data_IF_669781611215
#
_entry.id   IF_669781611215
#
_cell.length_a   1.000
_cell.length_b   1.000
_cell.length_c   1.000
_cell.angle_alpha   90.00
_cell.angle_beta   90.00
_cell.angle_gamma   90.00
#
_symmetry.space_group_name_H-M   'P 1'
#
loop_
_entity.id
_entity.type
_entity.pdbx_description
1 polymer ?
#
# COMPACT_ATOMS: atom_id res chain seq x y z
N UNK A 1 -49.69 3.55 8.14
CA UNK A 1 -48.58 3.02 8.25
C UNK A 1 -47.38 2.48 6.93
N UNK A 2 -48.10 2.30 5.84
CA UNK A 2 -47.16 2.05 5.05
C UNK A 2 -46.38 3.00 4.60
N UNK A 3 -47.00 4.09 4.14
CA UNK A 3 -46.54 5.61 3.06
C UNK A 3 -45.01 5.87 4.26
N UNK A 4 -45.00 5.73 5.33
CA UNK A 4 -43.96 6.38 6.45
C UNK A 4 -42.43 5.27 6.02
N UNK A 5 -43.03 3.81 5.98
CA UNK A 5 -41.89 3.08 5.12
C UNK A 5 -40.98 3.20 3.89
N UNK A 6 -42.23 3.34 3.00
CA UNK A 6 -41.83 3.97 2.03
C UNK A 6 -40.88 5.03 1.76
N UNK A 7 -41.77 6.29 2.10
CA UNK A 7 -40.65 7.19 2.21
C UNK A 7 -39.44 7.21 2.86
N UNK A 8 -38.91 6.46 4.08
CA UNK A 8 -37.87 6.16 4.18
C UNK A 8 -37.21 5.14 3.30
N UNK A 9 -37.29 4.54 2.77
CA UNK A 9 -36.74 3.91 1.87
C UNK A 9 -36.42 4.65 0.39
N UNK A 10 -37.53 5.40 0.25
CA UNK A 10 -37.14 6.70 -0.85
C UNK A 10 -36.10 7.38 -0.68
N UNK A 11 -35.77 8.11 0.79
CA UNK A 11 -34.88 8.80 1.28
C UNK A 11 -33.71 8.18 0.73
N UNK A 12 -33.12 6.80 1.68
CA UNK A 12 -32.36 6.39 1.58
C UNK A 12 -32.15 6.13 0.12
N UNK A 13 -32.68 5.37 -0.67
CA UNK A 13 -32.34 5.42 -2.15
C UNK A 13 -32.26 6.89 -2.83
N UNK A 14 -32.31 7.86 -2.55
CA UNK A 14 -31.95 9.16 -3.17
C UNK A 14 -30.77 9.61 -2.33
N UNK A 15 -30.49 9.72 -1.02
CA UNK A 15 -29.14 9.75 -0.48
C UNK A 15 -28.00 8.95 -1.46
N UNK A 16 -28.49 7.26 -1.57
CA UNK A 16 -27.47 6.64 -2.08
C UNK A 16 -27.04 6.76 -3.36
N UNK A 17 -28.01 7.50 -4.25
CA UNK A 17 -28.02 7.75 -5.73
C UNK A 17 -27.41 9.35 -5.79
N UNK A 18 -27.51 9.71 -4.37
CA UNK A 18 -26.50 11.41 -4.47
C UNK A 18 -24.92 10.66 -4.55
N UNK A 19 -25.00 10.32 -3.44
CA UNK A 19 -23.83 9.36 -2.79
C UNK A 19 -22.80 9.10 -4.28
N UNK A 20 -23.44 8.32 -4.52
CA UNK A 20 -22.80 7.19 -6.03
C UNK A 20 -22.34 8.25 -7.10
N UNK A 21 -23.10 9.47 -7.39
CA UNK A 21 -23.03 10.58 -8.30
C UNK A 21 -21.92 11.34 -7.76
N UNK A 22 -21.93 11.76 -6.65
CA UNK A 22 -20.86 12.72 -6.14
C UNK A 22 -19.37 12.10 -5.58
N UNK A 23 -19.43 11.12 -5.43
CA UNK A 23 -18.22 9.95 -5.35
C UNK A 23 -17.54 9.65 -6.70
N UNK A 24 -18.21 9.83 -7.77
CA UNK A 24 -17.71 10.05 -8.89
C UNK A 24 -16.72 11.19 -9.50
N UNK A 25 -17.34 12.12 -8.67
CA UNK A 25 -16.46 13.32 -9.47
C UNK A 25 -15.15 13.31 -8.30
N UNK A 26 -14.33 12.38 -8.08
CA UNK A 26 -12.72 12.87 -7.44
C UNK A 26 -12.22 13.44 -8.16
N UNK A 27 -10.92 14.10 -7.25
CA UNK A 27 -9.72 15.01 -8.24
C UNK A 27 -8.67 14.18 -8.18
N UNK A 28 -8.15 13.53 -9.25
CA UNK A 28 -6.62 13.38 -9.62
C UNK A 28 -5.79 14.35 -9.13
N UNK A 29 -4.76 13.44 -8.12
CA UNK A 29 -4.41 14.70 -7.63
C UNK A 29 -2.10 13.49 -7.52
N UNK A 30 -1.65 14.35 -8.62
CA UNK A 30 -0.24 13.97 -8.99
C UNK A 30 0.19 13.63 -6.90
N UNK A 31 1.50 12.92 -7.84
CA UNK A 31 2.86 12.85 -6.57
C UNK A 31 3.07 14.21 -6.08
N UNK A 32 3.74 14.37 -4.80
CA UNK A 32 4.39 15.62 -4.73
C UNK A 32 6.06 15.69 -5.41
N UNK A 33 6.43 14.63 -5.96
CA UNK A 33 8.04 14.16 -6.43
C UNK A 33 7.61 12.56 -7.21
N UNK A 34 7.80 12.85 -8.83
CA UNK A 34 7.51 11.55 -9.23
C UNK A 34 8.33 10.57 -8.68
N UNK A 35 7.99 8.88 -8.90
CA UNK A 35 8.50 7.92 -7.81
C UNK A 35 9.94 7.79 -9.04
N UNK A 36 10.15 8.16 -10.19
CA UNK A 36 10.90 7.56 -10.66
C UNK A 36 12.45 8.61 -10.45
N UNK A 37 11.95 9.67 -9.26
CA UNK A 37 13.00 10.44 -8.54
C UNK A 37 13.35 9.58 -7.32
N UNK A 38 12.63 8.72 -6.77
CA UNK A 38 12.92 8.05 -5.53
C UNK A 38 14.45 7.22 -5.38
N UNK A 39 15.27 7.75 -4.01
CA UNK A 39 16.50 7.79 -3.86
C UNK A 39 16.92 6.03 -4.28
N UNK A 40 17.67 5.74 -4.92
CA UNK A 40 18.58 4.69 -5.14
C UNK A 40 19.88 4.32 -4.07
N UNK A 41 20.27 5.93 -3.29
CA UNK A 41 20.92 5.14 -2.05
C UNK A 41 20.10 5.47 -0.92
N UNK A 42 19.76 5.32 0.09
CA UNK A 42 19.47 5.64 1.38
C UNK A 42 20.41 4.76 2.71
N UNK A 43 21.18 5.70 3.05
CA UNK A 43 21.96 5.25 3.98
C UNK A 43 23.10 4.20 3.46
N UNK A 44 22.85 3.01 4.07
CA UNK A 44 23.66 2.34 4.02
C UNK A 44 23.39 1.23 2.74
N UNK A 45 21.92 1.56 1.94
CA UNK A 45 21.53 0.73 1.42
C UNK A 45 21.58 1.01 -0.29
N UNK A 46 21.93 0.18 -1.50
CA UNK A 46 22.14 0.20 -2.49
C UNK A 46 20.91 -0.61 -3.69
N UNK A 47 20.01 0.43 -4.21
CA UNK A 47 18.80 0.13 -4.94
C UNK A 47 19.10 -0.03 -6.29
N UNK A 48 18.58 -1.11 -7.01
CA UNK A 48 18.48 -1.21 -8.62
C UNK A 48 17.23 -1.10 -8.57
N UNK A 49 16.65 -0.48 -9.88
CA UNK A 49 15.35 -0.36 -10.30
C UNK A 49 14.96 -1.79 -11.01
N UNK A 50 13.85 -2.25 -11.13
CA UNK A 50 13.26 -2.91 -11.72
C UNK A 50 11.89 -2.88 -11.85
N UNK A 51 11.49 -2.80 -13.78
CA UNK A 51 10.22 -2.71 -14.41
C UNK A 51 9.14 -3.64 -13.88
N UNK A 52 7.98 -3.37 -13.61
CA UNK A 52 6.74 -4.53 -13.48
C UNK A 52 6.70 -5.02 -14.73
N UNK A 53 6.37 -6.54 -14.96
CA UNK A 53 5.68 -7.40 -16.20
C UNK A 53 4.66 -6.44 -16.65
N UNK A 54 4.26 -6.24 -17.68
CA UNK A 54 3.38 -5.75 -18.49
C UNK A 54 2.01 -6.06 -18.22
N UNK A 55 1.59 -7.11 -18.24
CA UNK A 55 0.80 -8.01 -17.70
C UNK A 55 0.11 -7.63 -15.94
N UNK A 56 1.44 -7.36 -15.19
CA UNK A 56 1.12 -6.57 -14.13
C UNK A 56 0.69 -5.16 -13.71
N UNK A 57 1.63 -4.68 -14.47
CA UNK A 57 1.38 -3.12 -14.59
C UNK A 57 -0.24 -2.90 -15.18
N UNK A 58 -0.53 -3.58 -15.99
CA UNK A 58 -1.78 -3.40 -16.66
C UNK A 58 -2.84 -3.61 -15.83
N UNK A 59 -2.80 -4.95 -14.74
CA UNK A 59 -3.50 -5.41 -13.65
C UNK A 59 -4.09 -4.21 -12.48
N UNK A 60 -2.44 -3.54 -12.45
CA UNK A 60 -2.10 -2.61 -11.00
C UNK A 60 -3.21 -1.68 -11.73
N UNK A 61 -3.21 -1.07 -12.80
CA UNK A 61 -3.45 0.41 -13.26
C UNK A 61 -2.79 1.26 -12.61
N UNK A 62 -1.54 1.37 -11.94
CA UNK A 62 -0.98 2.40 -11.41
C UNK A 62 -0.52 3.64 -11.94
N UNK A 63 -0.47 4.51 -11.44
CA UNK A 63 -0.04 5.93 -12.52
C UNK A 63 1.23 6.18 -12.45
N UNK A 64 2.34 5.85 -11.04
CA UNK A 64 3.36 6.37 -10.68
C UNK A 64 4.08 5.33 -9.80
N UNK A 65 5.24 4.40 -9.77
CA UNK A 65 5.15 3.94 -9.35
C UNK A 65 7.23 3.52 -8.90
N UNK A 66 7.55 2.49 -8.06
CA UNK A 66 8.59 2.51 -8.08
C UNK A 66 8.91 0.77 -7.83
N UNK A 67 9.92 0.46 -8.62
CA UNK A 67 9.70 -1.25 -7.99
C UNK A 67 11.65 -1.26 -7.95
N UNK A 68 12.15 -1.32 -6.63
CA UNK A 68 13.64 -1.27 -6.88
C UNK A 68 14.09 -2.74 -5.85
N UNK A 69 15.41 -3.01 -6.12
CA UNK A 69 15.74 -4.29 -5.27
C UNK A 69 16.75 -3.54 -4.46
N UNK A 70 16.60 -3.12 -2.96
CA UNK A 70 18.18 -2.53 -2.09
C UNK A 70 19.14 -3.57 -1.64
N UNK A 71 20.07 -3.36 -1.76
CA UNK A 71 20.98 -4.61 -1.17
C UNK A 71 21.90 -3.48 0.21
N UNK A 72 22.29 -4.73 1.75
CA UNK A 72 23.69 -3.83 2.22
C UNK A 72 24.48 -4.68 1.41
N UNK A 73 26.11 -3.91 1.86
CA UNK A 73 27.23 -4.26 1.95
C UNK A 73 27.00 -6.21 2.15
N UNK A 74 26.76 -6.53 3.89
CA UNK A 74 26.55 -7.26 4.19
C UNK A 74 26.34 -8.75 3.17
N UNK A 75 25.40 -8.03 1.78
CA UNK A 75 24.46 -9.17 1.64
C UNK A 75 23.42 -9.22 1.77
N UNK A 76 22.21 -8.25 2.70
CA UNK A 76 20.93 -8.63 2.85
C UNK A 76 20.32 -7.48 2.07
N UNK A 77 19.08 -7.90 1.79
CA UNK A 77 18.53 -7.53 -0.01
C UNK A 77 16.70 -7.01 0.55
N UNK A 78 16.25 -6.36 0.05
CA UNK A 78 14.94 -5.73 0.59
C UNK A 78 14.47 -5.15 -0.93
N UNK A 79 13.44 -5.73 -1.48
CA UNK A 79 12.67 -5.34 -2.45
C UNK A 79 11.70 -4.25 -2.00
N UNK A 80 11.10 -3.21 -2.55
CA UNK A 80 10.38 -2.33 -2.86
C UNK A 80 9.64 -2.03 -3.89
N UNK A 81 8.74 -2.06 -3.46
CA UNK A 81 7.41 -1.72 -4.28
C UNK A 81 6.39 -0.08 -3.60
N UNK A 82 6.19 0.51 -4.50
CA UNK A 82 5.54 1.52 -4.28
C UNK A 82 4.62 1.94 -5.39
N UNK A 83 3.58 1.63 -5.45
CA UNK A 83 2.19 2.14 -6.20
C UNK A 83 1.33 3.39 -6.18
N UNK A 84 1.51 4.44 -7.04
CA UNK A 84 0.95 5.68 -6.46
C UNK A 84 -0.39 5.82 -7.24
N UNK A 85 -1.91 6.04 -6.45
CA UNK A 85 -2.95 5.64 -7.63
C UNK A 85 -3.23 7.32 -7.51
N UNK A 86 -3.40 8.19 -8.55
CA UNK A 86 -3.76 9.63 -8.48
C UNK A 86 -5.38 9.80 -8.49
N UNK A 87 -6.12 9.17 -8.77
CA UNK A 87 -7.36 8.22 -8.35
C UNK A 87 -8.00 7.06 -8.41
N UNK A 88 -8.63 6.50 -7.44
CA UNK A 88 -9.19 4.97 -7.48
C UNK A 88 -10.69 5.49 -7.95
N UNK A 89 -10.71 5.09 -9.53
CA UNK A 89 -12.37 5.03 -9.47
C UNK A 89 -12.52 3.40 -8.97
N UNK A 90 -13.82 2.88 -10.18
CA UNK A 90 -14.33 1.59 -10.62
C UNK A 90 -13.51 0.81 -11.53
N UNK A 91 -12.75 -0.21 -10.71
CA UNK A 91 -11.72 -0.66 -11.71
C UNK A 91 -10.30 -0.82 -11.08
N UNK A 92 -9.68 0.63 -10.39
CA UNK A 92 -8.58 0.58 -10.20
C UNK A 92 -8.28 0.34 -8.73
N UNK A 93 -8.31 -0.24 -8.25
CA UNK A 93 -8.61 -0.82 -6.64
C UNK A 93 -7.22 -1.52 -6.11
N UNK A 94 -6.88 -0.74 -5.16
CA UNK A 94 -4.94 -1.31 -4.78
C UNK A 94 -5.68 -2.74 -4.99
N UNK A 95 -4.54 -3.79 -5.43
CA UNK A 95 -4.76 -5.02 -5.04
C UNK A 95 -3.55 -5.57 -3.93
N UNK A 96 -4.24 -6.16 -2.81
CA UNK A 96 -2.98 -6.38 -1.89
C UNK A 96 -2.50 -7.65 -2.44
N UNK A 97 -0.92 -8.28 -1.88
CA UNK A 97 -0.33 -9.08 -1.83
C UNK A 97 -1.32 -10.49 -1.50
N UNK A 98 -2.20 -10.13 -0.80
CA UNK A 98 -2.82 -11.50 -0.62
C UNK A 98 -3.59 -12.11 -1.77
N UNK A 99 -3.75 -11.29 -2.94
CA UNK A 99 -4.43 -11.62 -4.27
C UNK A 99 -3.12 -12.27 -4.97
N UNK A 100 -2.34 -11.34 -5.27
CA UNK A 100 -1.40 -11.17 -6.68
C UNK A 100 -0.41 -12.56 -6.02
N UNK A 101 0.32 -12.67 -5.28
CA UNK A 101 1.01 -13.99 -4.58
C UNK A 101 0.62 -15.05 -4.64
N UNK A 102 -0.67 -15.87 -4.34
CA UNK A 102 -0.73 -16.99 -4.85
C UNK A 102 -0.72 -17.43 -6.11
N UNK A 103 -0.70 -15.92 -7.20
CA UNK A 103 -0.64 -16.52 -9.04
C UNK A 103 0.39 -16.35 -9.11
N UNK A 104 1.50 -16.05 -8.17
CA UNK A 104 2.99 -16.47 -8.77
C UNK A 104 3.15 -17.47 -8.01
N UNK A 105 2.34 -18.60 -7.32
CA UNK A 105 2.64 -19.91 -6.17
C UNK A 105 3.51 -19.39 -4.99
N UNK A 106 3.15 -18.47 -4.18
CA UNK A 106 3.35 -18.59 -3.10
C UNK A 106 2.11 -18.68 -2.27
N UNK A 107 2.36 -19.25 -0.88
CA UNK A 107 1.33 -19.78 0.08
C UNK A 107 1.30 -18.80 0.99
N UNK A 108 0.16 -18.58 1.45
CA UNK A 108 0.48 -17.34 2.49
C UNK A 108 -0.02 -18.15 3.69
N UNK A 109 0.96 -18.60 4.36
CA UNK A 109 1.05 -19.31 5.99
C UNK A 109 1.09 -18.75 6.92
N UNK A 110 0.99 -17.76 7.24
CA UNK A 110 0.71 -16.36 8.18
C UNK A 110 0.44 -15.27 7.98
N UNK A 111 -0.47 -14.62 8.53
CA UNK A 111 -0.36 -13.09 8.20
C UNK A 111 -0.94 -12.46 9.83
N UNK A 112 -0.28 -11.34 10.15
CA UNK A 112 -0.81 -10.60 11.40
C UNK A 112 -0.04 -8.89 11.32
N UNK A 113 -0.25 -8.56 12.08
CA UNK A 113 -0.11 -7.01 12.48
C UNK A 113 1.41 -6.71 13.28
N UNK A 114 2.30 -5.70 12.36
CA UNK A 114 3.87 -5.34 12.85
C UNK A 114 3.62 -4.35 13.31
N UNK A 115 4.21 -3.71 14.47
CA UNK A 115 4.92 -2.50 14.71
C UNK A 115 5.88 -1.70 14.28
N UNK A 116 5.96 -0.78 13.51
CA UNK A 116 6.74 -0.42 12.56
C UNK A 116 7.60 1.09 13.55
N UNK A 117 8.65 1.35 14.01
CA UNK A 117 9.37 2.65 14.25
C UNK A 117 9.45 3.52 13.15
N UNK A 118 8.91 4.66 13.28
CA UNK A 118 8.86 5.71 11.90
C UNK A 118 10.17 6.67 12.30
N UNK A 119 10.61 6.57 13.66
CA UNK A 119 11.81 7.57 13.93
C UNK A 119 11.92 6.86 15.62
N UNK A 120 13.45 7.46 16.33
CA UNK A 120 13.83 7.21 17.34
C UNK A 120 12.90 8.00 18.68
N UNK A 121 11.96 8.83 17.93
CA UNK A 121 11.28 9.25 19.05
C UNK A 121 9.88 9.00 19.57
N UNK A 122 9.67 7.48 19.48
CA UNK A 122 8.97 6.72 19.59
C UNK A 122 7.57 6.53 19.17
N UNK A 123 7.61 7.45 17.86
CA UNK A 123 6.50 7.45 16.57
C UNK A 123 6.47 5.82 16.15
N UNK A 124 5.42 5.53 16.12
CA UNK A 124 5.44 4.20 15.28
C UNK A 124 3.97 3.56 14.27
N UNK A 125 3.93 3.07 13.49
CA UNK A 125 2.82 2.63 12.91
C UNK A 125 2.29 1.25 12.50
N UNK A 126 1.21 0.33 12.49
CA UNK A 126 0.99 -0.60 12.30
C UNK A 126 1.08 -0.88 10.46
N UNK A 127 1.67 -2.64 10.50
CA UNK A 127 1.62 -2.22 9.34
C UNK A 127 1.31 -4.28 8.59
N UNK A 128 1.16 -4.39 8.18
CA UNK A 128 0.28 -5.69 7.77
C UNK A 128 1.53 -6.64 7.50
N UNK A 129 2.23 -8.08 8.21
CA UNK A 129 2.56 -8.59 8.17
C UNK A 129 2.45 -9.88 7.04
N UNK A 130 2.92 -10.60 6.36
CA UNK A 130 2.87 -11.50 5.96
C UNK A 130 4.15 -12.45 5.64
N UNK A 131 3.89 -14.04 5.86
CA UNK A 131 4.91 -14.72 5.86
C UNK A 131 4.41 -16.00 4.65
N UNK A 132 5.30 -15.85 3.66
CA UNK A 132 4.68 -16.56 2.42
C UNK A 132 6.22 -17.49 2.31
N UNK A 133 5.33 -18.77 1.77
CA UNK A 133 6.26 -20.10 1.36
C UNK A 133 6.07 -21.06 -0.20
N UNK A 134 6.85 -20.93 -0.76
CA UNK A 134 7.34 -21.33 -2.30
C UNK A 134 8.18 -22.89 -2.09
N UNK A 135 8.03 -24.37 -1.83
CA UNK A 135 8.45 -25.06 -1.11
C UNK A 135 9.24 -24.84 -0.32
N UNK A 136 10.76 -25.19 0.16
CA UNK A 136 11.54 -24.82 0.66
C UNK A 136 11.98 -23.10 0.98
N UNK A 137 11.47 -22.41 0.00
CA UNK A 137 11.98 -20.96 0.20
C UNK A 137 10.72 -19.67 0.96
N UNK A 138 11.15 -19.06 2.03
CA UNK A 138 10.38 -18.32 2.46
C UNK A 138 10.60 -16.94 2.47
N UNK A 139 9.89 -15.93 2.38
CA UNK A 139 9.59 -14.53 2.30
C UNK A 139 8.94 -13.71 3.16
N UNK A 140 9.60 -12.81 4.29
CA UNK A 140 8.34 -11.84 5.09
C UNK A 140 8.57 -11.24 4.07
N UNK A 141 7.02 -10.55 4.06
CA UNK A 141 6.66 -9.06 3.22
C UNK A 141 5.47 -7.95 4.45
N UNK A 142 6.20 -7.36 4.43
CA UNK A 142 5.47 -5.95 5.29
C UNK A 142 5.03 -4.93 3.86
N UNK A 143 3.91 -4.45 4.40
CA UNK A 143 3.00 -3.51 3.66
C UNK A 143 2.03 -2.75 4.34
N UNK A 144 1.53 -1.64 3.53
CA UNK A 144 0.51 -0.74 4.29
C UNK A 144 -0.23 -0.01 3.27
N UNK A 145 -1.02 0.61 3.45
CA UNK A 145 -1.67 1.62 2.62
C UNK A 145 -1.29 3.04 3.03
N UNK A 146 -1.09 3.94 2.13
CA UNK A 146 -0.57 5.59 2.85
C UNK A 146 -1.31 6.59 2.04
N UNK A 147 -2.16 7.27 2.72
CA UNK A 147 -3.05 8.37 2.05
C UNK A 147 -3.73 9.24 2.38
N UNK A 148 -3.45 10.78 1.60
CA UNK A 148 -4.29 11.43 2.80
C UNK A 148 -3.46 11.76 3.96
N UNK A 149 -1.99 11.63 4.44
CA UNK A 149 -1.56 11.85 6.03
C UNK A 149 -1.97 10.39 6.65
N UNK A 150 -2.51 9.82 6.12
CA UNK A 150 -2.97 8.26 6.98
C UNK A 150 -2.36 7.30 6.87
N UNK A 151 -1.87 6.66 7.83
CA UNK A 151 -1.39 4.68 7.49
C UNK A 151 -2.05 3.98 7.77
N UNK A 152 -2.49 3.33 7.06
CA UNK A 152 -3.63 2.04 7.08
C UNK A 152 -3.01 0.68 6.97
N UNK A 153 -3.31 0.03 8.41
CA UNK A 153 -2.96 -0.85 8.12
C UNK A 153 -4.29 -2.26 8.24
N UNK A 154 -5.28 -1.67 7.46
CA UNK A 154 -6.19 -3.20 7.04
C UNK A 154 -6.55 -2.28 5.48
N UNK A 155 -6.91 -3.24 4.56
CA UNK A 155 -7.46 -3.61 3.45
C UNK A 155 -9.00 -2.86 3.79
N UNK A 156 -9.84 -3.12 5.12
CA UNK A 156 -11.39 -2.92 4.77
C UNK A 156 -11.53 -1.13 4.77
N UNK A 157 -10.08 -0.95 6.49
CA UNK A 157 -10.25 0.40 6.28
C UNK A 157 -10.00 1.37 5.13
N UNK A 158 -9.16 0.67 4.64
CA UNK A 158 -8.70 1.48 3.35
C UNK A 158 -9.93 1.71 2.60
N UNK A 159 -10.64 1.10 2.27
CA UNK A 159 -12.17 0.99 1.50
C UNK A 159 -12.73 2.14 1.99
N UNK A 160 -12.92 1.87 3.86
CA UNK A 160 -14.24 2.87 4.45
C UNK A 160 -13.38 3.87 4.60
N UNK A 161 -11.78 4.16 4.42
CA UNK A 161 -11.30 5.62 3.90
C UNK A 161 -11.64 6.46 2.58
N UNK A 162 -11.77 5.48 1.47
CA UNK A 162 -11.75 5.56 0.34
C UNK A 162 -13.00 6.13 0.14
N UNK A 163 -14.27 5.38 0.22
CA UNK A 163 -15.46 6.18 0.63
C UNK A 163 -15.76 7.62 1.21
N UNK A 164 -15.32 7.60 2.74
CA UNK A 164 -15.12 8.65 3.26
C UNK A 164 -14.89 9.86 2.72
N UNK A 165 -13.30 9.76 2.07
CA UNK A 165 -12.37 11.02 1.54
C UNK A 165 -13.20 11.35 -0.09
N UNK A 166 -13.89 10.26 -0.89
CA UNK A 166 -14.69 10.09 -1.80
C UNK A 166 -16.22 11.68 -1.95
N UNK A 167 -16.45 11.19 -0.79
CA UNK A 167 -17.60 12.33 0.18
C UNK A 167 -16.97 13.76 0.08
N UNK A 168 -16.42 13.41 1.12
CA UNK A 168 -15.79 14.65 2.29
C UNK A 168 -14.76 15.87 1.68
N UNK A 169 -13.47 14.79 1.16
CA UNK A 169 -12.58 15.49 0.22
C UNK A 169 -12.37 15.47 -1.11
N UNK A 170 -13.68 14.97 -1.76
CA UNK A 170 -13.54 14.73 -3.30
C UNK A 170 -12.13 14.77 -3.96
N UNK A 171 -11.55 13.41 -3.22
CA UNK A 171 -10.06 12.54 -3.50
C UNK A 171 -10.26 11.08 -2.91
N UNK A 172 -9.68 10.34 -3.54
CA UNK A 172 -9.47 8.83 -3.25
C UNK A 172 -7.79 8.44 -3.93
N UNK A 173 -6.41 10.04 -3.96
CA UNK A 173 -5.37 9.13 -4.67
C UNK A 173 -4.64 8.24 -3.31
N UNK A 174 -3.70 7.24 -3.69
CA UNK A 174 -3.50 6.46 -2.59
C UNK A 174 -2.56 5.90 -2.77
N UNK A 175 -1.22 5.29 -1.64
CA UNK A 175 -0.49 4.49 -2.19
C UNK A 175 -0.14 3.43 -1.49
N UNK A 176 0.15 2.30 -2.19
CA UNK A 176 0.35 1.29 -1.97
C UNK A 176 1.93 0.78 -1.41
N UNK A 177 2.41 0.64 -0.60
CA UNK A 177 3.78 0.33 -0.03
C UNK A 177 4.27 -0.68 0.36
N UNK A 178 5.15 -2.19 -0.53
CA UNK A 178 5.55 -3.24 -0.22
C UNK A 178 6.46 -3.89 0.20
N UNK A 179 7.30 -4.43 1.12
CA UNK A 179 8.86 -4.71 1.77
C UNK A 179 8.56 -5.99 1.24
N UNK A 180 9.85 -6.96 0.61
CA UNK A 180 9.76 -7.73 0.72
C UNK A 180 10.97 -8.40 1.23
N UNK A 181 11.86 -9.45 1.97
CA UNK A 181 13.08 -9.68 2.08
C UNK A 181 12.88 -11.29 2.28
N UNK A 182 13.70 -12.44 1.61
CA UNK A 182 13.77 -14.02 1.89
C UNK A 182 14.17 -14.28 3.56
N UNK A 183 14.01 -15.22 4.02
CA UNK A 183 14.05 -15.59 4.94
C UNK A 183 15.79 -16.74 5.14
N UNK A 184 16.44 -16.23 5.78
CA UNK A 184 17.86 -16.77 5.34
C UNK A 184 18.20 -17.54 6.64
N UNK A 185 18.21 -16.55 7.87
CA UNK A 185 18.17 -16.90 9.02
C UNK A 185 17.07 -17.63 10.11
N UNK A 186 16.36 -16.92 9.84
CA UNK A 186 15.23 -16.71 10.79
C UNK A 186 14.17 -15.28 10.84
N UNK A 187 12.63 -15.98 10.77
CA UNK A 187 11.98 -15.15 10.36
C UNK A 187 11.85 -13.27 11.23
N UNK A 188 12.19 -13.42 13.05
CA UNK A 188 12.59 -12.60 13.90
C UNK A 188 13.68 -11.10 13.08
N UNK A 189 14.53 -11.81 12.53
CA UNK A 189 15.78 -10.88 11.86
C UNK A 189 15.27 -10.48 10.61
N UNK A 190 14.74 -11.62 9.64
CA UNK A 190 14.12 -10.73 8.57
C UNK A 190 12.63 -9.34 8.98
N UNK A 191 12.16 -9.63 9.67
CA UNK A 191 11.25 -8.80 10.12
C UNK A 191 11.84 -7.26 10.48
N UNK A 192 12.70 -7.54 11.75
CA UNK A 192 13.62 -6.21 11.77
C UNK A 192 14.54 -5.75 10.95
N UNK A 193 14.83 -6.50 10.07
CA UNK A 193 15.85 -6.19 8.71
C UNK A 193 14.44 -4.98 8.00
N UNK A 194 13.25 -5.67 7.66
CA UNK A 194 12.22 -4.58 7.02
C UNK A 194 11.91 -3.54 8.01
N UNK A 195 11.88 -3.77 8.94
CA UNK A 195 11.37 -2.67 9.92
C UNK A 195 12.80 -1.13 9.97
N UNK A 196 14.12 -1.67 9.66
CA UNK A 196 15.32 -0.91 9.76
C UNK A 196 15.48 0.00 8.32
N UNK A 197 14.88 -0.89 7.03
CA UNK A 197 14.84 -0.82 5.92
C UNK A 197 13.48 0.50 5.67
N UNK A 198 12.38 0.04 6.13
CA UNK A 198 11.15 1.28 6.50
C UNK A 198 11.46 2.46 7.01
N UNK A 199 12.21 2.36 8.22
CA UNK A 199 12.68 3.38 8.83
C UNK A 199 13.33 4.32 8.35
N UNK A 200 14.41 4.04 7.32
CA UNK A 200 15.23 4.95 7.05
C UNK A 200 14.47 5.37 5.40
N UNK A 201 13.25 4.70 4.55
CA UNK A 201 12.69 4.98 3.69
C UNK A 201 11.88 5.74 3.88
N UNK A 202 11.08 5.70 4.85
CA UNK A 202 9.91 6.68 5.38
C UNK A 202 9.58 8.43 5.01
N UNK A 203 10.67 8.94 5.44
CA UNK A 203 10.92 10.43 4.94
C UNK A 203 10.56 10.46 3.76
N UNK A 204 11.32 9.49 3.11
CA UNK A 204 11.36 10.10 1.52
C UNK A 204 9.92 9.12 1.13
N UNK A 205 9.22 8.61 1.32
CA UNK A 205 8.19 8.25 0.82
C UNK A 205 7.50 9.49 1.35
N UNK A 206 6.95 9.98 2.76
CA UNK A 206 6.33 11.66 2.61
C UNK A 206 6.49 12.48 2.29
N UNK A 207 7.67 12.41 1.54
CA UNK A 207 7.90 13.61 0.42
C UNK A 207 7.61 13.27 -1.02
N UNK A 208 7.13 11.82 -1.42
CA UNK A 208 6.65 12.00 -2.87
C UNK A 208 4.91 12.07 -2.26
N UNK A 209 4.50 11.28 -1.44
CA UNK A 209 3.16 10.87 -1.15
C UNK A 209 2.24 12.48 -0.94
N UNK A 210 1.90 12.49 -1.63
CA UNK A 210 0.76 13.60 -0.86
C UNK A 210 -0.18 13.96 0.38
N UNK A 211 -0.51 14.69 1.02
CA UNK A 211 -1.22 14.60 2.57
C UNK A 211 -2.59 14.87 2.38
#
# INVERSE_FOLDING_TARGET
>A
MTYTKTLITLAILLIAAAMTFFAGQTERIAPNKPFSEFPLEIDDWKGVTSELDEVVYNILGVEDYILANYRKPSGEMVNLYVGFYQSQKEGDIIHSPKNCMPGAGWNITKTGIETLPLDNTGKSMKVIKLLLQKGQEKQIVLYWFQSRGRIISSEYMEKVWLVLDSIFRHRTDGSFVRLITPVVKDETASVNLLKEFAQKAFPYLNEHIPN
#
